data_IF_837542224210
#
_entry.id   IF_837542224210
#
_cell.length_a   1.000
_cell.length_b   1.000
_cell.length_c   1.000
_cell.angle_alpha   90.00
_cell.angle_beta   90.00
_cell.angle_gamma   90.00
#
_symmetry.space_group_name_H-M   'P 1'
#
loop_
_entity.id
_entity.type
_entity.pdbx_description
1 polymer ?
#
# COMPACT_ATOMS: atom_id res chain seq x y z
N UNK A 1 5.67 -6.16 5.66
CA UNK A 1 5.10 -6.59 3.98
C UNK A 1 5.56 -5.21 3.01
N UNK A 2 5.90 -4.33 2.95
CA UNK A 2 5.91 -3.05 1.87
C UNK A 2 7.59 -3.87 1.59
N UNK A 3 8.50 -3.76 2.73
CA UNK A 3 9.72 -4.70 1.97
C UNK A 3 9.64 -5.86 1.09
N UNK A 4 8.94 -6.99 1.08
CA UNK A 4 8.60 -7.75 0.39
C UNK A 4 8.04 -7.74 -0.78
N UNK A 5 6.92 -6.64 -1.04
CA UNK A 5 6.91 -5.68 -1.98
C UNK A 5 7.63 -5.12 -3.37
N UNK A 6 9.00 -4.41 -2.45
CA UNK A 6 9.88 -3.65 -3.14
C UNK A 6 10.84 -4.53 -3.38
N UNK A 7 11.26 -5.73 -2.73
CA UNK A 7 11.97 -6.69 -3.11
C UNK A 7 11.79 -7.38 -4.49
N UNK A 8 10.11 -7.91 -4.54
CA UNK A 8 9.38 -8.20 -5.34
C UNK A 8 9.30 -7.39 -7.23
N UNK A 9 9.76 -6.04 -6.81
CA UNK A 9 9.47 -5.01 -8.06
C UNK A 9 11.01 -4.76 -8.62
N UNK A 10 11.88 -4.96 -7.38
CA UNK A 10 13.32 -4.95 -7.92
C UNK A 10 13.98 -6.05 -8.43
N UNK A 11 13.91 -7.71 -7.64
CA UNK A 11 14.43 -8.90 -8.13
C UNK A 11 13.33 -8.95 -9.94
N UNK A 12 12.05 -8.73 -10.02
CA UNK A 12 11.11 -8.86 -11.42
C UNK A 12 11.44 -8.06 -12.18
N UNK A 13 12.50 -6.42 -11.65
CA UNK A 13 12.02 -5.60 -12.63
C UNK A 13 10.74 -5.52 -13.51
N UNK A 14 9.79 -5.47 -12.63
CA UNK A 14 8.43 -5.53 -13.10
C UNK A 14 7.54 -5.87 -11.58
N UNK A 15 6.00 -5.59 -12.19
CA UNK A 15 5.34 -6.15 -11.20
C UNK A 15 4.68 -7.23 -11.54
N UNK A 16 5.33 -8.24 -10.91
CA UNK A 16 4.50 -9.60 -11.27
C UNK A 16 3.52 -10.40 -9.49
N UNK A 17 2.31 -10.09 -9.61
CA UNK A 17 1.37 -10.28 -8.71
C UNK A 17 2.00 -11.72 -7.90
N UNK A 18 1.87 -12.58 -8.95
CA UNK A 18 2.27 -13.70 -7.94
C UNK A 18 3.80 -13.86 -7.27
N UNK A 19 4.49 -13.46 -7.85
CA UNK A 19 6.00 -13.26 -6.98
C UNK A 19 5.91 -12.09 -5.59
N UNK A 20 4.93 -11.20 -5.47
CA UNK A 20 4.54 -10.53 -4.33
C UNK A 20 3.70 -11.34 -3.61
N UNK A 21 2.97 -12.12 -3.53
CA UNK A 21 2.39 -13.29 -2.93
C UNK A 21 3.29 -14.41 -2.60
N UNK A 22 4.04 -14.90 -3.06
CA UNK A 22 5.36 -15.56 -2.71
C UNK A 22 6.33 -14.69 -1.61
N UNK A 23 6.28 -13.77 -1.66
CA UNK A 23 7.33 -13.26 -0.47
C UNK A 23 6.29 -13.07 0.46
N UNK A 24 5.15 -12.22 0.05
CA UNK A 24 4.34 -12.30 1.74
C UNK A 24 4.12 -13.55 2.09
N UNK A 25 4.15 -14.81 1.32
CA UNK A 25 4.25 -16.58 1.60
C UNK A 25 5.67 -16.43 2.17
N UNK A 26 6.56 -16.03 1.76
CA UNK A 26 7.83 -16.13 2.78
C UNK A 26 7.60 -15.49 4.16
N UNK A 27 7.58 -14.07 4.42
CA UNK A 27 7.45 -13.23 5.25
C UNK A 27 6.40 -14.12 6.44
N UNK A 28 5.08 -14.41 5.97
CA UNK A 28 4.50 -15.34 6.78
C UNK A 28 4.79 -16.77 7.92
N UNK A 29 5.57 -17.36 6.84
CA UNK A 29 5.99 -18.63 6.78
C UNK A 29 7.66 -18.82 7.76
N UNK A 30 8.01 -17.88 7.10
CA UNK A 30 9.56 -17.89 7.98
C UNK A 30 10.12 -16.67 8.12
N UNK A 31 9.50 -15.42 8.43
CA UNK A 31 10.13 -14.26 8.77
C UNK A 31 10.85 -13.55 7.73
N UNK A 32 10.39 -13.59 6.48
CA UNK A 32 11.45 -12.64 5.62
C UNK A 32 10.73 -11.32 5.07
N UNK A 33 12.11 -10.59 5.40
CA UNK A 33 11.96 -8.81 5.99
C UNK A 33 11.40 -8.65 6.93
N UNK A 34 11.25 -9.23 8.25
CA UNK A 34 10.76 -9.16 9.28
C UNK A 34 11.63 -8.49 9.96
N UNK A 35 11.06 -7.98 11.51
CA UNK A 35 12.10 -6.97 12.22
C UNK A 35 12.55 -7.86 13.21
N UNK A 36 11.84 -8.76 13.61
CA UNK A 36 12.08 -9.77 14.76
C UNK A 36 12.49 -11.27 14.07
N UNK A 37 12.48 -11.36 13.07
CA UNK A 37 13.34 -12.87 12.43
C UNK A 37 11.91 -13.49 12.07
N UNK A 38 10.71 -13.42 12.12
CA UNK A 38 9.74 -13.75 12.47
C UNK A 38 8.42 -13.50 12.15
N UNK A 39 7.17 -14.18 11.01
CA UNK A 39 5.72 -13.14 11.33
C UNK A 39 5.37 -13.18 12.96
N UNK A 40 5.09 -11.65 12.75
CA UNK A 40 4.08 -11.07 13.65
C UNK A 40 3.12 -10.23 12.98
N UNK A 41 2.06 -9.74 13.57
CA UNK A 41 0.93 -9.18 13.64
C UNK A 41 0.43 -8.90 11.49
N UNK A 42 0.34 -10.22 11.93
CA UNK A 42 -0.36 -10.34 10.38
C UNK A 42 -2.04 -10.14 10.59
N UNK A 43 -2.40 -9.66 9.74
CA UNK A 43 -3.89 -9.15 9.59
C UNK A 43 -4.57 -10.71 8.84
N UNK A 44 -6.00 -10.67 9.71
CA UNK A 44 -7.06 -11.93 8.81
C UNK A 44 -7.17 -11.63 7.63
N UNK A 45 -6.94 -11.23 6.91
CA UNK A 45 -7.57 -10.82 5.61
C UNK A 45 -5.99 -11.03 4.53
N UNK A 46 -5.40 -11.18 5.37
CA UNK A 46 -3.84 -11.50 4.38
C UNK A 46 -3.71 -12.46 4.59
N UNK A 47 -3.69 -13.47 6.14
CA UNK A 47 -3.87 -14.77 6.62
C UNK A 47 -4.17 -15.37 5.69
N UNK A 48 -5.94 -15.19 5.36
CA UNK A 48 -6.67 -15.64 4.81
C UNK A 48 -6.33 -15.42 2.97
N UNK A 49 -5.74 -14.97 2.95
CA UNK A 49 -5.38 -14.75 1.07
C UNK A 49 -4.43 -15.59 1.18
N UNK A 50 -3.21 -15.20 1.92
CA UNK A 50 -1.99 -16.70 1.57
C UNK A 50 -2.14 -18.01 2.05
N UNK A 51 -2.96 -18.48 2.53
CA UNK A 51 -3.68 -19.85 3.20
C UNK A 51 -4.42 -19.76 1.23
N UNK A 52 -4.89 -18.94 0.72
CA UNK A 52 -5.79 -19.27 -0.52
C UNK A 52 -4.67 -19.25 -1.52
N UNK A 53 -4.29 -18.54 -1.43
CA UNK A 53 -2.67 -18.54 -2.60
C UNK A 53 -1.79 -20.00 -2.30
N UNK A 54 -1.87 -20.57 -1.11
CA UNK A 54 -0.98 -21.77 -1.00
C UNK A 54 -1.86 -22.73 -1.58
N UNK A 55 -3.19 -22.58 -1.29
CA UNK A 55 -3.83 -23.52 -1.79
C UNK A 55 -3.59 -23.90 -3.43
N UNK A 56 -4.46 -22.92 -3.80
CA UNK A 56 -4.23 -22.68 -5.58
C UNK A 56 -2.70 -23.21 -6.25
N UNK A 57 -1.61 -22.69 -5.22
CA UNK A 57 -0.06 -22.99 -5.70
C UNK A 57 -0.17 -24.71 -5.56
N UNK A 58 -0.68 -25.43 -4.85
CA UNK A 58 -0.62 -26.66 -5.27
C UNK A 58 -1.61 -27.53 -5.97
N UNK A 59 -2.78 -26.78 -6.06
CA UNK A 59 -4.05 -27.43 -7.15
C UNK A 59 -3.29 -27.49 -9.10
N UNK A 60 -2.47 -25.81 -8.47
CA UNK A 60 -2.09 -25.39 -10.16
C UNK A 60 -0.63 -26.40 -10.73
N UNK A 61 0.27 -26.65 -9.49
CA UNK A 61 1.26 -27.69 -9.37
C UNK A 61 0.59 -29.27 -9.93
N UNK A 62 -0.38 -29.43 -9.33
CA UNK A 62 -1.08 -31.21 -10.05
C UNK A 62 -1.36 -30.66 -11.24
N UNK A 63 -2.41 -29.62 -11.63
CA UNK A 63 -2.72 -29.75 -12.75
C UNK A 63 -2.04 -29.09 -14.08
N UNK A 64 -0.98 -28.42 -13.99
CA UNK A 64 0.53 -27.96 -14.49
C UNK A 64 1.09 -29.13 -14.82
N UNK A 65 1.30 -30.34 -13.30
CA UNK A 65 3.10 -31.15 -13.44
C UNK A 65 4.08 -30.43 -13.26
N UNK A 66 3.92 -29.40 -12.28
CA UNK A 66 5.06 -28.80 -11.44
C UNK A 66 5.52 -29.31 -10.34
N UNK A 67 6.52 -29.31 -10.58
CA UNK A 67 7.25 -29.49 -9.34
C UNK A 67 6.89 -28.58 -7.74
N UNK A 68 6.52 -28.97 -6.72
CA UNK A 68 6.23 -28.08 -5.54
C UNK A 68 7.34 -27.06 -5.65
N UNK A 69 8.51 -27.42 -5.32
CA UNK A 69 9.85 -26.63 -5.06
C UNK A 69 9.92 -25.58 -6.32
N UNK A 70 9.40 -25.52 -7.34
CA UNK A 70 9.20 -24.86 -8.26
C UNK A 70 8.48 -23.84 -8.07
N UNK A 71 7.36 -23.92 -7.19
CA UNK A 71 6.49 -22.87 -7.63
C UNK A 71 6.51 -21.74 -7.29
N UNK A 72 7.65 -21.28 -5.96
CA UNK A 72 8.20 -20.00 -5.80
C UNK A 72 8.93 -19.29 -6.83
N UNK A 73 9.58 -20.08 -7.42
CA UNK A 73 10.48 -19.35 -8.77
C UNK A 73 9.75 -19.44 -9.68
N UNK A 74 8.59 -19.59 -9.94
CA UNK A 74 7.97 -19.43 -11.40
C UNK A 74 8.06 -18.28 -12.47
N UNK A 75 8.72 -18.60 -13.33
CA UNK A 75 9.25 -17.53 -13.66
C UNK A 75 8.39 -17.27 -15.76
N UNK A 76 7.35 -18.66 -15.89
CA UNK A 76 7.24 -18.47 -17.29
C UNK A 76 6.02 -17.60 -17.25
N UNK A 77 5.86 -16.66 -18.19
CA UNK A 77 5.09 -15.91 -18.69
C UNK A 77 3.36 -16.54 -19.00
N UNK A 78 4.13 -17.67 -19.53
CA UNK A 78 2.25 -18.51 -20.03
C UNK A 78 2.06 -19.01 -18.91
N UNK A 79 2.20 -19.56 -18.07
CA UNK A 79 1.89 -20.61 -16.53
C UNK A 79 1.49 -19.35 -15.77
N UNK A 80 2.49 -17.76 -15.28
CA UNK A 80 1.69 -16.65 -14.61
C UNK A 80 0.49 -16.35 -14.95
N UNK A 81 0.18 -16.28 -15.80
CA UNK A 81 -1.40 -15.71 -16.75
C UNK A 81 -2.59 -16.21 -16.87
N UNK A 82 -2.06 -18.15 -15.97
CA UNK A 82 -2.95 -18.89 -15.89
C UNK A 82 -3.24 -19.04 -14.48
N UNK A 83 -2.39 -18.47 -13.35
CA UNK A 83 -2.98 -18.44 -12.39
C UNK A 83 -3.58 -17.09 -11.30
N UNK A 84 -4.79 -17.62 -11.20
CA UNK A 84 -5.65 -16.28 -10.48
C UNK A 84 -5.09 -16.15 -9.22
N UNK A 85 -4.41 -15.08 -9.04
CA UNK A 85 -3.52 -13.69 -7.99
C UNK A 85 -4.42 -13.94 -7.34
N UNK A 86 -5.87 -13.12 -8.06
CA UNK A 86 -7.26 -12.63 -6.77
C UNK A 86 -7.36 -13.91 -5.25
N UNK A 87 -6.60 -13.92 -4.79
CA UNK A 87 -6.87 -14.63 -3.35
C UNK A 87 -7.80 -14.32 -2.25
N UNK A 88 -8.33 -12.76 -2.24
CA UNK A 88 -9.02 -12.09 -1.20
C UNK A 88 -10.62 -12.51 -1.94
N UNK A 89 -11.69 -12.95 -0.95
CA UNK A 89 -12.68 -12.79 -0.83
C UNK A 89 -13.54 -11.19 -1.27
N UNK A 90 -14.07 -10.98 -1.74
CA UNK A 90 -14.75 -9.82 -2.34
C UNK A 90 -15.64 -9.24 -0.76
N UNK A 91 -15.14 -7.79 -0.85
CA UNK A 91 -15.79 -7.27 1.08
C UNK A 91 -14.74 -7.10 1.37
N UNK A 92 -13.52 -7.46 1.52
CA UNK A 92 -12.39 -8.19 2.45
C UNK A 92 -12.01 -6.12 2.43
N UNK A 93 -12.63 -5.13 2.72
CA UNK A 93 -12.22 -3.72 3.07
C UNK A 93 -11.13 -3.11 4.32
N UNK A 94 -9.97 -4.48 4.42
CA UNK A 94 -9.12 -4.12 5.80
C UNK A 94 -8.16 -2.62 5.27
N UNK A 95 -7.50 -2.02 6.05
CA UNK A 95 -6.32 -1.18 5.65
C UNK A 95 -4.83 -1.55 5.31
N UNK A 96 -5.02 -2.52 5.58
CA UNK A 96 -3.67 -3.60 5.04
C UNK A 96 -3.13 -3.33 3.85
N UNK A 97 -3.77 -3.18 3.16
CA UNK A 97 -3.57 -3.04 1.37
C UNK A 97 -2.55 -1.48 1.53
N UNK A 98 -3.06 -0.23 1.97
CA UNK A 98 -2.42 1.17 1.88
C UNK A 98 -1.14 0.91 2.97
N UNK A 99 -1.68 0.28 4.11
CA UNK A 99 0.21 0.29 4.83
C UNK A 99 1.37 -0.23 4.17
N UNK A 100 1.28 -0.81 3.27
CA UNK A 100 2.13 -1.42 2.44
C UNK A 100 2.76 -0.88 1.22
N UNK A 101 1.92 0.29 0.61
CA UNK A 101 1.76 1.09 -1.01
C UNK A 101 2.99 1.06 -1.50
N UNK A 102 3.74 2.04 -0.52
CA UNK A 102 4.73 3.20 -1.87
C UNK A 102 5.67 2.63 -2.28
N UNK A 103 5.97 1.61 -2.12
CA UNK A 103 7.02 0.83 -3.10
C UNK A 103 6.46 0.73 -4.72
N UNK A 104 5.31 0.51 -4.51
CA UNK A 104 4.47 0.67 -6.07
C UNK A 104 4.34 1.96 -6.87
N UNK A 105 3.87 2.99 -6.16
CA UNK A 105 4.39 4.49 -6.71
C UNK A 105 5.77 4.85 -7.07
N UNK A 106 6.76 4.30 -5.82
CA UNK A 106 7.93 4.73 -6.13
C UNK A 106 8.49 4.03 -7.21
N UNK A 107 8.36 2.76 -8.03
CA UNK A 107 9.23 2.00 -8.82
C UNK A 107 8.71 2.49 -9.87
N UNK A 108 7.10 2.94 -10.28
CA UNK A 108 6.68 3.44 -11.30
C UNK A 108 6.18 4.84 -11.20
N UNK A 109 7.06 5.73 -10.67
CA UNK A 109 6.74 7.61 -10.89
C UNK A 109 6.99 8.00 -12.02
N UNK A 110 7.37 7.36 -13.13
CA UNK A 110 7.80 7.45 -14.61
C UNK A 110 6.70 7.32 -15.54
N UNK A 111 5.73 6.45 -14.97
CA UNK A 111 4.35 5.50 -15.87
C UNK A 111 3.30 6.07 -14.95
N UNK A 112 2.74 7.10 -14.82
CA UNK A 112 2.08 7.44 -13.29
C UNK A 112 0.64 6.41 -13.51
N UNK A 113 0.28 5.72 -15.33
CA UNK A 113 -1.21 4.84 -15.01
C UNK A 113 -0.94 3.57 -14.72
N UNK A 114 0.26 3.06 -15.30
CA UNK A 114 0.91 2.03 -14.46
C UNK A 114 0.96 1.69 -13.05
N UNK A 115 1.50 3.37 -12.66
CA UNK A 115 1.83 3.10 -11.55
C UNK A 115 0.58 3.35 -9.99
N UNK A 116 -0.77 3.96 -11.12
CA UNK A 116 -1.74 4.05 -10.34
C UNK A 116 -2.59 2.81 -10.08
N UNK A 117 -2.69 2.00 -11.41
CA UNK A 117 -3.35 0.81 -11.97
C UNK A 117 -2.57 -0.20 -10.74
N UNK A 118 -1.17 -0.09 -11.09
CA UNK A 118 -0.88 -1.47 -9.94
C UNK A 118 -0.64 -1.19 -8.33
N UNK A 119 -1.06 0.42 -8.13
CA UNK A 119 -1.20 0.36 -7.12
C UNK A 119 -2.32 -0.59 -6.30
N UNK A 120 -3.57 -0.26 -7.63
CA UNK A 120 -4.84 -0.91 -6.68
C UNK A 120 -4.79 -2.44 -6.91
N UNK A 121 -3.90 -2.78 -7.85
CA UNK A 121 -4.15 -4.59 -8.08
C UNK A 121 -3.00 -5.21 -6.85
N UNK A 122 -1.73 -3.82 -6.67
CA UNK A 122 -1.07 -4.76 -5.38
C UNK A 122 -1.94 -5.15 -4.16
N UNK A 123 -2.85 -4.13 -3.60
CA UNK A 123 -3.65 -4.19 -2.73
C UNK A 123 -4.92 -5.20 -2.79
N UNK A 124 -5.26 -5.34 -4.04
CA UNK A 124 -6.47 -6.12 -4.53
C UNK A 124 -6.03 -8.01 -4.60
N UNK A 125 -5.12 -8.24 -4.26
CA UNK A 125 -4.81 -9.31 -4.18
C UNK A 125 -4.88 -10.34 -2.90
N UNK A 126 -4.96 -9.22 -1.87
CA UNK A 126 -4.76 -9.33 -0.60
C UNK A 126 -6.58 -8.85 0.04
N UNK A 127 -6.82 -7.66 -0.58
CA UNK A 127 -7.81 -7.48 0.28
C UNK A 127 -9.32 -6.82 -1.21
N UNK A 128 -10.05 -8.01 -1.31
CA UNK A 128 -10.40 -7.85 -2.84
C UNK A 128 -12.03 -6.97 -2.71
N UNK A 129 -12.04 -6.14 -1.90
CA UNK A 129 -12.99 -5.04 -1.97
C UNK A 129 -12.67 -3.88 -2.90
N UNK A 130 -13.58 -3.30 -3.72
CA UNK A 130 -13.37 -2.45 -4.53
C UNK A 130 -13.21 -0.76 -3.86
N UNK A 131 -13.28 -0.81 -2.59
CA UNK A 131 -12.75 0.39 -1.66
C UNK A 131 -11.58 0.23 -1.72
N UNK A 132 -10.40 -1.21 -1.49
CA UNK A 132 -9.47 -0.93 -0.85
C UNK A 132 -8.40 -1.36 -2.54
N UNK A 133 -9.24 -1.43 -3.23
CA UNK A 133 -8.52 -1.00 -4.63
C UNK A 133 -8.61 0.37 -5.30
N UNK A 134 -9.70 1.15 -5.20
CA UNK A 134 -9.65 2.47 -5.27
C UNK A 134 -8.50 3.22 -4.34
N UNK A 135 -8.77 2.84 -2.76
CA UNK A 135 -7.92 4.00 -2.11
C UNK A 135 -6.54 3.69 -2.53
N UNK A 136 -5.94 2.45 -2.73
CA UNK A 136 -4.83 2.30 -3.24
C UNK A 136 -4.33 3.00 -4.85
N UNK A 137 -5.20 3.05 -5.67
CA UNK A 137 -5.34 3.96 -6.76
C UNK A 137 -4.72 5.47 -6.37
N UNK A 138 -5.81 5.76 -5.46
CA UNK A 138 -5.84 7.31 -5.09
C UNK A 138 -4.93 7.93 -4.37
N UNK A 139 -4.27 6.86 -3.85
CA UNK A 139 -3.02 7.05 -2.32
C UNK A 139 -1.77 7.04 -3.70
N UNK A 140 -1.34 6.24 -4.60
CA UNK A 140 -0.77 6.08 -5.60
C UNK A 140 -0.83 7.03 -6.34
N UNK A 141 -1.35 7.72 -6.98
CA UNK A 141 -1.72 9.06 -7.78
C UNK A 141 -1.22 10.07 -7.08
N UNK A 142 -1.80 10.07 -5.37
CA UNK A 142 -0.88 11.48 -4.44
C UNK A 142 0.72 11.18 -4.66
N UNK A 143 0.87 10.17 -4.11
CA UNK A 143 2.59 9.71 -4.17
C UNK A 143 3.44 10.14 -5.57
N UNK A 144 2.68 9.70 -6.58
CA UNK A 144 3.22 9.93 -8.13
C UNK A 144 3.22 11.28 -8.05
N UNK A 145 2.60 11.92 -7.97
CA UNK A 145 2.54 13.62 -7.81
C UNK A 145 3.31 14.02 -7.34
N UNK A 146 3.17 13.71 -6.11
CA UNK A 146 4.71 14.05 -5.19
C UNK A 146 6.06 14.09 -5.54
N UNK A 147 6.43 12.78 -6.28
CA UNK A 147 7.40 12.46 -6.77
C UNK A 147 7.69 13.32 -8.23
N UNK A 148 6.91 13.74 -8.44
CA UNK A 148 6.96 14.75 -10.28
C UNK A 148 6.86 15.92 -9.60
N UNK A 149 7.27 16.63 -8.44
CA UNK A 149 7.09 17.92 -7.72
C UNK A 149 6.27 18.60 -7.80
N UNK A 150 4.61 17.51 -7.56
CA UNK A 150 3.48 18.48 -7.04
C UNK A 150 3.80 19.26 -5.75
N UNK A 151 3.38 20.28 -5.35
CA UNK A 151 3.05 21.15 -4.27
C UNK A 151 1.67 20.45 -3.49
N UNK A 152 2.02 20.61 -2.07
CA UNK A 152 0.73 20.26 -0.90
C UNK A 152 -0.32 20.55 -1.42
N UNK A 153 -0.67 22.02 -2.30
CA UNK A 153 -1.68 22.41 -2.42
C UNK A 153 -2.49 21.78 -3.61
N UNK A 154 -1.64 21.63 -4.33
CA UNK A 154 -1.93 20.62 -5.39
C UNK A 154 -2.53 19.30 -5.33
N UNK A 155 -1.63 18.66 -4.93
CA UNK A 155 -2.19 17.10 -3.86
C UNK A 155 -3.33 17.39 -3.02
N UNK A 156 -3.79 18.60 -2.35
CA UNK A 156 -5.06 18.73 -1.40
C UNK A 156 -5.90 18.93 -2.00
N UNK A 157 -5.82 19.74 -3.38
CA UNK A 157 -6.22 20.40 -4.03
C UNK A 157 -8.01 19.61 -4.33
N UNK A 158 -9.40 19.71 -4.57
CA UNK A 158 -10.34 19.11 -4.51
C UNK A 158 -10.65 18.68 -5.36
N UNK A 159 -9.96 19.10 -6.81
CA UNK A 159 -10.11 18.51 -8.14
C UNK A 159 -8.74 17.76 -8.52
N UNK A 160 -8.50 17.29 -7.19
CA UNK A 160 -6.90 16.77 -7.56
C UNK A 160 -7.23 15.40 -9.03
N UNK A 161 -8.49 14.56 -8.44
CA UNK A 161 -8.92 13.28 -9.04
C UNK A 161 -8.82 13.49 -10.46
N UNK A 162 -9.96 15.00 -10.85
CA UNK A 162 -10.58 15.53 -11.97
C UNK A 162 -9.51 16.05 -12.94
N UNK A 163 -8.36 16.45 -12.40
CA UNK A 163 -6.68 17.33 -13.06
C UNK A 163 -5.82 15.78 -13.03
N UNK A 164 -6.13 15.03 -12.99
CA UNK A 164 -5.44 13.48 -13.11
C UNK A 164 -6.11 12.55 -13.51
N UNK A 165 -7.68 12.51 -14.14
CA UNK A 165 -8.47 11.45 -14.35
C UNK A 165 -8.06 10.61 -15.49
N UNK A 166 -6.99 10.87 -16.46
CA UNK A 166 -6.63 10.25 -17.30
C UNK A 166 -5.87 8.77 -16.96
N UNK A 167 -5.27 9.02 -15.44
CA UNK A 167 -4.32 8.16 -14.54
C UNK A 167 -5.33 7.07 -13.81
N UNK A 168 -6.66 7.20 -14.13
CA UNK A 168 -7.68 6.12 -13.35
C UNK A 168 -8.75 5.45 -14.44
N UNK A 169 -8.45 5.82 -15.78
CA UNK A 169 -9.33 5.19 -17.28
C UNK A 169 -8.64 3.80 -17.10
N UNK A 170 -10.07 2.60 -17.19
CA UNK A 170 -11.49 3.13 -17.49
C UNK A 170 -12.25 3.15 -16.28
N UNK A 171 -11.63 3.24 -15.16
CA UNK A 171 -12.36 2.83 -13.71
C UNK A 171 -12.43 3.71 -13.44
N UNK A 172 -13.69 4.52 -12.74
CA UNK A 172 -13.77 5.63 -11.83
C UNK A 172 -13.78 5.45 -10.25
N UNK A 173 -13.04 5.99 -9.78
CA UNK A 173 -13.08 5.41 -8.04
C UNK A 173 -14.59 5.37 -7.48
N UNK A 174 -14.52 3.86 -6.60
CA UNK A 174 -16.07 4.40 -5.50
C UNK A 174 -16.18 5.66 -5.12
N UNK A 175 -17.75 6.02 -4.72
CA UNK A 175 -17.98 6.92 -3.86
C UNK A 175 -17.39 7.35 -2.56
N UNK A 176 -16.80 6.53 -1.54
CA UNK A 176 -16.18 6.84 -0.31
C UNK A 176 -15.22 7.25 -0.73
N UNK A 177 -14.31 6.48 -2.19
CA UNK A 177 -13.10 7.36 -1.92
C UNK A 177 -13.29 8.65 -2.40
N UNK A 178 -13.87 8.73 -3.68
CA UNK A 178 -14.11 10.32 -4.31
C UNK A 178 -14.56 11.66 -2.81
N UNK A 179 -15.26 10.85 -2.10
CA UNK A 179 -15.50 11.76 -0.78
C UNK A 179 -14.24 12.47 -0.18
N UNK A 180 -13.54 11.81 -0.11
CA UNK A 180 -11.80 11.87 0.63
C UNK A 180 -11.31 12.53 -0.70
N UNK A 181 -11.09 12.01 -1.95
CA UNK A 181 -10.28 13.28 -2.90
C UNK A 181 -11.21 14.65 -3.10
N UNK A 182 -12.60 14.79 -2.79
CA UNK A 182 -13.52 15.54 -2.68
C UNK A 182 -12.69 16.40 -1.26
N UNK A 183 -11.96 15.81 -0.50
CA UNK A 183 -11.56 16.90 0.53
C UNK A 183 -12.31 16.67 2.16
N UNK A 184 -12.73 15.00 2.46
CA UNK A 184 -13.39 14.74 3.14
C UNK A 184 -12.86 14.92 4.82
N UNK A 185 -11.54 14.67 4.51
CA UNK A 185 -10.60 14.77 5.36
C UNK A 185 -9.84 15.99 6.19
N UNK A 186 -10.54 17.06 5.33
CA UNK A 186 -10.51 18.61 5.72
C UNK A 186 -11.18 19.36 7.17
N UNK A 187 -11.13 18.54 7.68
CA UNK A 187 -11.87 18.29 9.30
C UNK A 187 -11.06 19.31 10.64
N UNK A 188 -11.69 20.49 10.96
CA UNK A 188 -10.76 20.95 12.27
C UNK A 188 -11.18 20.42 13.51
N UNK A 189 -10.26 19.72 14.42
CA UNK A 189 -10.86 19.48 15.20
C UNK A 189 -10.19 17.83 15.28
N UNK A 190 -9.87 17.04 14.04
CA UNK A 190 -9.80 15.25 13.94
C UNK A 190 -10.29 14.84 14.72
N UNK A 191 -10.49 14.19 15.76
CA UNK A 191 -11.19 13.35 16.22
C UNK A 191 -12.10 13.51 16.94
N UNK A 192 -12.28 14.23 17.18
CA UNK A 192 -13.24 15.46 17.94
C UNK A 192 -14.38 15.95 16.48
N UNK A 193 -13.88 15.98 15.42
CA UNK A 193 -14.68 16.00 14.17
C UNK A 193 -15.36 15.03 13.45
N UNK A 194 -15.00 13.80 13.91
CA UNK A 194 -15.00 12.54 13.54
C UNK A 194 -13.82 11.45 12.79
N UNK A 195 -12.61 12.22 12.31
CA UNK A 195 -12.09 11.27 11.95
C UNK A 195 -11.77 10.20 12.59
N UNK A 196 -11.73 9.31 12.19
CA UNK A 196 -10.95 7.91 12.80
C UNK A 196 -10.24 7.49 12.07
N UNK A 197 -8.88 7.09 12.54
CA UNK A 197 -7.75 5.67 11.84
C UNK A 197 -8.51 4.68 12.53
N UNK A 198 -8.89 3.62 11.74
CA UNK A 198 -9.62 2.10 11.81
C UNK A 198 -9.06 1.43 11.48
N UNK A 199 -9.32 -0.05 11.27
CA UNK A 199 -9.05 -0.78 10.46
C UNK A 199 -9.70 -0.92 8.90
N UNK A 200 -10.86 -0.38 8.76
CA UNK A 200 -11.11 0.24 7.54
C UNK A 200 -10.94 0.84 6.53
N UNK A 201 -10.39 1.01 5.24
CA UNK A 201 -9.53 0.99 4.42
C UNK A 201 -9.88 2.51 4.10
N UNK A 202 -11.42 2.83 4.42
CA UNK A 202 -11.75 4.36 4.12
C UNK A 202 -11.70 5.21 5.17
N UNK A 203 -11.59 5.00 6.21
CA UNK A 203 -11.37 5.70 7.24
C UNK A 203 -9.80 5.35 7.17
N UNK A 204 -9.10 4.34 7.35
CA UNK A 204 -7.61 4.99 7.41
C UNK A 204 -6.79 5.81 6.32
N UNK A 205 -7.58 5.65 5.32
CA UNK A 205 -7.13 6.53 4.42
C UNK A 205 -7.42 8.70 4.85
N UNK A 206 -8.85 8.67 5.04
CA UNK A 206 -9.27 10.15 5.96
C UNK A 206 -8.43 10.50 6.71
N UNK A 207 -8.12 9.87 7.16
CA UNK A 207 -7.08 9.83 8.78
C UNK A 207 -5.60 9.82 8.56
N UNK A 208 -4.92 9.63 7.70
CA UNK A 208 -3.64 9.35 7.03
C UNK A 208 -3.41 11.22 6.09
N UNK A 209 -4.42 11.30 5.28
CA UNK A 209 -4.42 12.74 4.83
C UNK A 209 -4.83 13.68 5.58
N UNK A 210 -5.89 13.72 6.79
CA UNK A 210 -6.41 14.35 7.82
C UNK A 210 -4.76 15.10 8.25
N UNK A 211 -4.50 13.97 8.34
CA UNK A 211 -2.70 14.12 9.40
C UNK A 211 -1.97 15.24 8.65
N UNK A 212 -1.59 14.72 6.97
CA UNK A 212 -0.76 15.58 6.14
C UNK A 212 -1.15 16.83 5.62
N UNK A 213 -2.75 17.17 5.72
CA UNK A 213 -3.17 18.46 5.66
C UNK A 213 -3.14 19.14 6.41
N UNK A 214 -3.43 18.48 7.93
CA UNK A 214 -3.01 19.76 9.30
C UNK A 214 -1.92 20.09 9.82
N UNK A 215 -1.24 19.64 9.38
CA UNK A 215 0.63 19.93 9.75
C UNK A 215 1.74 20.19 8.87
N UNK A 216 2.35 21.18 8.95
CA UNK A 216 3.55 21.41 7.95
C UNK A 216 5.07 20.83 7.81
N UNK A 217 5.00 19.92 8.37
CA UNK A 217 6.23 18.82 8.53
C UNK A 217 5.96 17.46 9.11
N UNK A 218 7.11 16.70 8.54
CA UNK A 218 6.87 15.19 9.18
C UNK A 218 6.84 14.85 10.10
N UNK A 219 7.43 15.70 11.33
CA UNK A 219 6.92 15.33 12.95
C UNK A 219 5.83 15.33 13.36
N UNK A 220 4.97 16.15 13.05
CA UNK A 220 4.11 17.34 13.26
C UNK A 220 2.84 16.46 13.19
N UNK A 221 2.74 16.13 11.58
CA UNK A 221 2.05 14.83 10.86
C UNK A 221 1.83 13.64 11.59
N UNK A 222 3.22 12.95 11.96
CA UNK A 222 3.21 11.69 11.87
C UNK A 222 2.99 11.50 13.74
N UNK A 223 2.69 12.67 14.50
CA UNK A 223 2.49 12.85 16.06
C UNK A 223 0.73 13.27 15.83
N UNK A 224 0.19 13.57 15.20
CA UNK A 224 -1.36 14.04 14.57
C UNK A 224 -1.54 12.86 14.10
N UNK A 225 -0.94 11.93 13.28
CA UNK A 225 -1.61 10.42 13.23
C UNK A 225 -1.54 9.26 14.33
N UNK A 226 -1.06 9.25 14.93
CA UNK A 226 -0.49 8.61 16.12
C UNK A 226 -1.90 9.01 17.12
N UNK A 227 -1.68 10.37 17.45
CA UNK A 227 -2.32 11.30 18.40
C UNK A 227 -3.96 10.72 18.04
N UNK A 228 -4.52 10.57 16.96
CA UNK A 228 -5.58 10.40 16.53
C UNK A 228 -6.34 9.38 17.43
N UNK A 229 -5.23 8.02 17.94
CA UNK A 229 -5.62 6.52 18.25
C UNK A 229 -6.36 5.75 17.73
N UNK A 230 -6.89 4.71 17.87
CA UNK A 230 -7.76 3.69 17.23
C UNK A 230 -6.76 2.62 16.37
N UNK A 231 -6.17 2.30 15.31
CA UNK A 231 -4.95 1.66 14.09
C UNK A 231 -4.32 2.99 14.40
N UNK A 232 -3.10 3.35 15.23
CA UNK A 232 -1.90 4.15 15.66
C UNK A 232 -0.87 3.82 14.08
N UNK A 233 -0.56 2.68 14.30
CA UNK A 233 0.44 2.12 13.41
C UNK A 233 0.28 2.13 12.47
N UNK A 234 -1.07 1.75 11.43
CA UNK A 234 -1.56 1.94 10.31
C UNK A 234 -1.58 3.20 9.70
N UNK A 235 -2.25 3.69 10.38
CA UNK A 235 -2.36 5.30 10.10
C UNK A 235 -0.61 6.17 9.70
N UNK A 236 -0.43 5.92 10.80
CA UNK A 236 1.05 6.39 11.19
C UNK A 236 1.97 5.94 9.83
N UNK A 237 1.51 4.68 9.32
CA UNK A 237 2.42 3.81 8.07
C UNK A 237 2.05 4.57 7.16
N UNK A 238 0.60 4.86 6.76
CA UNK A 238 -0.02 5.16 5.85
C UNK A 238 0.59 6.75 5.95
N UNK A 239 0.53 7.87 6.50
CA UNK A 239 0.96 9.06 6.44
C UNK A 239 2.28 9.47 6.10
N UNK A 240 3.27 8.35 6.38
CA UNK A 240 4.55 8.50 6.30
C UNK A 240 5.13 8.24 5.11
N UNK A 241 4.35 7.31 4.23
CA UNK A 241 4.55 7.10 3.14
C UNK A 241 4.28 8.24 2.25
N UNK A 242 3.22 8.92 2.46
CA UNK A 242 3.08 10.75 1.49
C UNK A 242 3.61 11.71 2.05
N UNK A 243 3.80 11.55 3.19
CA UNK A 243 4.93 12.96 3.96
C UNK A 243 5.93 12.59 4.03
N UNK A 244 6.58 11.33 3.58
CA UNK A 244 8.22 10.79 3.26
C UNK A 244 8.54 11.30 1.72
N UNK A 245 7.36 10.78 0.86
CA UNK A 245 7.90 11.14 -0.53
C UNK A 245 7.75 13.16 -0.45
N UNK A 246 7.17 13.26 0.32
CA UNK A 246 6.95 14.95 -0.22
C UNK A 246 8.18 15.69 0.85
N UNK A 247 8.20 15.58 2.09
CA UNK A 247 9.11 16.47 2.80
C UNK A 247 10.44 15.94 2.47
N UNK A 248 10.61 14.87 1.72
CA UNK A 248 11.86 13.65 1.71
C UNK A 248 12.87 13.51 2.72
N UNK A 249 13.64 12.67 2.70
CA UNK A 249 14.58 11.79 3.69
C UNK A 249 15.25 12.75 4.68
N UNK A 250 15.86 13.50 4.27
CA UNK A 250 17.03 14.77 4.74
C UNK A 250 16.05 15.40 5.79
N UNK A 251 14.42 15.72 5.51
CA UNK A 251 13.85 16.16 6.62
C UNK A 251 13.37 15.80 7.55
N UNK A 252 13.29 14.53 7.68
CA UNK A 252 13.04 13.70 8.53
C UNK A 252 13.84 13.48 9.81
N UNK A 253 12.66 13.39 11.22
CA UNK A 253 13.88 13.48 12.53
C UNK A 253 15.06 12.69 12.89
N UNK A 254 16.10 13.40 12.54
CA UNK A 254 17.20 12.58 12.91
C UNK A 254 16.99 11.68 14.14
N UNK A 255 16.66 12.24 15.34
CA UNK A 255 16.34 11.64 16.33
C UNK A 255 15.48 10.19 16.87
N UNK A 256 14.10 10.14 15.33
CA UNK A 256 13.87 8.90 15.26
C UNK A 256 14.51 7.81 13.99
N UNK A 257 14.91 8.45 13.27
CA UNK A 257 15.94 7.56 12.46
C UNK A 257 16.61 7.01 12.79
N UNK A 258 17.31 7.44 13.70
CA UNK A 258 18.49 6.74 14.61
C UNK A 258 17.81 5.04 15.63
N UNK A 259 16.68 5.21 15.64
CA UNK A 259 16.00 4.36 16.30
C UNK A 259 15.21 3.05 15.12
N UNK A 260 14.72 3.52 13.97
CA UNK A 260 14.02 2.63 12.94
C UNK A 260 15.37 1.60 12.49
N UNK A 261 14.98 0.19 13.31
CA UNK A 261 15.40 -1.10 12.37
C UNK A 261 16.07 -1.15 10.98
N UNK A 262 16.77 -1.39 11.35
CA UNK A 262 17.46 -1.95 9.42
C UNK A 262 17.78 -0.62 8.89
N UNK A 263 17.61 0.46 9.27
CA UNK A 263 17.68 1.89 8.26
C UNK A 263 18.81 2.14 7.41
N UNK A 264 19.92 1.11 7.39
CA UNK A 264 20.78 1.20 5.96
C UNK A 264 20.60 0.50 5.04
N UNK A 265 19.57 -1.15 5.62
CA UNK A 265 19.50 -1.78 4.56
C UNK A 265 18.10 -1.64 4.14
N UNK A 266 17.27 -0.50 4.90
CA UNK A 266 15.91 0.32 3.85
C UNK A 266 16.69 1.33 2.84
N UNK A 267 17.86 2.24 3.27
CA UNK A 267 18.18 3.17 2.54
C UNK A 267 19.11 2.61 1.28
N UNK A 268 19.42 1.18 1.17
CA UNK A 268 20.06 0.84 -0.08
C UNK A 268 19.10 -0.65 -0.70
N UNK A 269 18.02 -0.49 -0.72
CA UNK A 269 16.94 -1.45 -1.15
C UNK A 269 16.46 -0.58 -3.13
#
# INVERSE_FOLDING_TARGET
MALCLAASLVCRRDFVPYDQLVRYKWWYKHGYMSSTGRCFDIGAATSDSLHEFEHRQQCFATTYKIPIEKLDFLSDAGLLTKFNVKCSSSGVAGNGALMRLAPVPLFFYRHSVHAVEYSGFSGMITHGDQKAYDACRYYGALIVATLQGARKEELLDNEFYEKHSSWFKPVPLVSEIMKIAHGSYKQKGGYDAGIRGKGYIVNALEAALWAFWSEENFEKGALAAVNLGDDTDTTAAIYGQLAGAYYGYGNLPEKWLQHVYAKNFLLGL
#
